data_IF_393719319997
#
_entry.id   IF_393719319997
#
_cell.length_a   1.000
_cell.length_b   1.000
_cell.length_c   1.000
_cell.angle_alpha   90.00
_cell.angle_beta   90.00
_cell.angle_gamma   90.00
#
_symmetry.space_group_name_H-M   'P 1'
#
loop_
_entity.id
_entity.type
_entity.pdbx_description
1 polymer ?
#
# COMPACT_ATOMS: atom_id res chain seq x y z
N UNK A 1 -16.41 -5.29 -6.85
CA UNK A 1 -16.84 -4.13 -7.87
C UNK A 1 -15.71 -2.89 -7.73
N UNK A 2 -16.12 -1.98 -7.14
CA UNK A 2 -15.52 -0.71 -6.60
C UNK A 2 -14.43 -0.76 -6.08
N UNK A 3 -14.52 -1.42 -4.82
CA UNK A 3 -12.87 -1.99 -3.98
C UNK A 3 -11.99 -2.68 -4.45
N UNK A 4 -12.64 -3.36 -5.70
CA UNK A 4 -11.98 -4.54 -6.40
C UNK A 4 -10.72 -3.46 -7.24
N UNK A 5 -11.27 -2.53 -8.04
CA UNK A 5 -10.91 -1.64 -8.70
C UNK A 5 -9.72 -0.35 -8.11
N UNK A 6 -10.49 -0.23 -6.47
CA UNK A 6 -9.21 0.04 -5.68
C UNK A 6 -8.41 -0.85 -5.06
N UNK A 7 -8.79 -1.65 -4.90
CA UNK A 7 -7.23 -2.66 -4.81
C UNK A 7 -6.29 -2.72 -5.47
N UNK A 8 -6.93 -3.03 -7.14
CA UNK A 8 -6.02 -3.14 -8.07
C UNK A 8 -5.11 -1.71 -8.76
N UNK A 9 -5.57 -0.59 -8.41
CA UNK A 9 -4.45 0.65 -8.34
C UNK A 9 -3.31 0.38 -7.46
N UNK A 10 -3.71 -0.03 -5.85
CA UNK A 10 -3.26 0.28 -5.45
C UNK A 10 -1.97 -0.69 -5.37
N UNK A 11 -2.54 -2.09 -5.57
CA UNK A 11 -1.31 -3.50 -5.70
C UNK A 11 -0.50 -2.88 -6.71
N UNK A 12 -0.98 -2.12 -8.42
CA UNK A 12 0.12 -1.69 -8.92
C UNK A 12 0.85 -0.85 -9.25
N UNK A 13 0.90 0.38 -7.67
CA UNK A 13 1.80 1.39 -7.37
C UNK A 13 2.66 0.64 -6.22
N UNK A 14 2.26 -0.37 -5.65
CA UNK A 14 2.73 -1.61 -4.61
C UNK A 14 3.73 -2.12 -5.63
N UNK A 15 3.63 -2.97 -6.54
CA UNK A 15 4.64 -3.32 -7.52
C UNK A 15 5.54 -2.66 -8.19
N UNK A 16 5.03 -1.30 -8.33
CA UNK A 16 6.01 -0.30 -8.76
C UNK A 16 7.16 -0.21 -8.38
N UNK A 17 6.68 0.00 -6.79
CA UNK A 17 7.64 0.34 -5.59
C UNK A 17 7.93 -0.98 -5.23
N UNK A 18 8.11 -2.23 -5.83
CA UNK A 18 8.39 -3.24 -5.20
C UNK A 18 10.02 -3.30 -4.90
N UNK A 19 10.47 -3.13 -3.69
CA UNK A 19 11.66 -3.39 -3.08
C UNK A 19 11.78 -5.40 -2.86
N UNK A 20 10.73 -5.86 -2.59
CA UNK A 20 10.28 -7.32 -1.61
C UNK A 20 9.43 -8.31 -2.35
N UNK A 21 9.29 -8.03 -3.94
CA UNK A 21 8.81 -9.03 -4.56
C UNK A 21 7.56 -9.80 -4.47
N UNK A 22 6.69 -8.98 -3.68
CA UNK A 22 5.64 -10.25 -2.83
C UNK A 22 3.89 -9.83 -2.37
N UNK A 23 3.93 -8.89 -3.44
CA UNK A 23 2.73 -8.01 -3.85
C UNK A 23 1.93 -9.31 -5.05
N UNK A 24 1.25 -9.94 -3.97
CA UNK A 24 -0.07 -10.81 -5.15
C UNK A 24 -1.35 -10.40 -5.72
N UNK A 25 -1.25 -10.53 -6.72
CA UNK A 25 -2.72 -9.50 -7.91
C UNK A 25 -2.94 -10.52 -8.73
N UNK A 26 -3.80 -9.89 -9.78
CA UNK A 26 -3.72 -10.80 -11.13
C UNK A 26 -2.19 -10.94 -12.12
N UNK A 27 -1.64 -11.08 -11.18
CA UNK A 27 0.24 -11.26 -12.34
C UNK A 27 0.45 -12.45 -11.57
N UNK A 28 -0.17 -12.72 -10.49
CA UNK A 28 0.37 -13.72 -9.22
C UNK A 28 -0.29 -15.44 -9.82
N UNK A 29 0.63 -15.93 -10.61
CA UNK A 29 0.25 -17.49 -11.19
C UNK A 29 0.42 -18.18 -9.72
N UNK A 30 0.64 -18.18 -9.06
CA UNK A 30 1.21 -19.32 -7.75
C UNK A 30 -0.05 -19.42 -7.17
N UNK A 31 -0.43 -21.10 -7.72
CA UNK A 31 -1.54 -22.06 -7.36
C UNK A 31 -1.35 -21.67 -5.90
N UNK A 32 -3.00 -22.10 -5.14
CA UNK A 32 -3.06 -21.38 -3.59
C UNK A 32 -2.85 -20.37 -2.94
N UNK A 33 -1.80 -19.38 -3.21
CA UNK A 33 -2.07 -18.29 -3.28
C UNK A 33 -3.04 -17.38 -2.48
N UNK A 34 -3.75 -17.13 -1.81
CA UNK A 34 -4.73 -15.96 -1.42
C UNK A 34 -4.11 -14.73 -2.31
N UNK A 35 -4.96 -13.68 -3.14
CA UNK A 35 -4.91 -12.51 -3.29
C UNK A 35 -4.94 -11.70 -2.31
N UNK A 36 -4.00 -10.88 -2.38
CA UNK A 36 -4.02 -9.56 -1.35
C UNK A 36 -5.31 -9.24 -1.15
N UNK A 37 -6.09 -8.32 0.33
CA UNK A 37 -7.10 -8.13 0.55
C UNK A 37 -6.88 -6.51 0.18
N UNK A 38 -7.79 -5.45 0.35
CA UNK A 38 -7.92 -4.12 -0.24
C UNK A 38 -7.66 -3.75 1.17
N UNK A 39 -7.69 -4.68 2.80
CA UNK A 39 -7.09 -3.93 4.19
C UNK A 39 -5.51 -3.94 4.05
N UNK A 40 -5.12 -5.27 3.13
CA UNK A 40 -3.72 -5.37 2.99
C UNK A 40 -2.85 -4.39 2.26
N UNK A 41 -3.76 -4.39 1.06
CA UNK A 41 -3.06 -3.36 0.07
C UNK A 41 -2.98 -1.55 0.69
N UNK A 42 -4.06 -1.60 1.40
CA UNK A 42 -4.28 -0.32 2.10
C UNK A 42 -2.86 -0.27 3.25
N UNK A 43 -3.07 -1.17 3.73
CA UNK A 43 -1.59 -1.46 5.17
C UNK A 43 0.00 -1.44 4.49
N UNK A 44 0.04 -2.02 3.59
CA UNK A 44 1.45 -1.90 2.74
C UNK A 44 1.36 -0.41 2.22
N UNK A 45 0.67 0.36 1.81
CA UNK A 45 0.89 1.67 1.31
C UNK A 45 0.94 2.64 2.04
N UNK A 46 0.44 2.95 3.46
CA UNK A 46 0.75 3.16 4.40
C UNK A 46 2.56 3.26 5.22
N UNK A 47 2.39 1.63 4.79
CA UNK A 47 4.04 1.33 4.93
C UNK A 47 4.83 2.19 3.73
N UNK A 48 4.86 1.82 2.97
CA UNK A 48 5.47 2.87 1.32
C UNK A 48 5.51 3.94 1.99
N UNK A 49 4.38 4.69 1.88
CA UNK A 49 4.80 6.21 1.78
C UNK A 49 5.43 6.75 2.90
N UNK A 50 5.64 5.80 4.10
CA UNK A 50 6.18 6.35 5.76
C UNK A 50 7.10 5.43 5.71
N UNK A 51 7.90 4.56 4.84
CA UNK A 51 9.28 3.49 4.55
C UNK A 51 9.84 3.99 6.07
N UNK A 52 10.40 5.01 5.98
CA UNK A 52 11.51 5.67 6.97
C UNK A 52 11.13 5.40 8.49
N UNK A 53 9.70 5.30 8.57
CA UNK A 53 9.01 5.27 10.27
C UNK A 53 8.91 4.04 10.37
N UNK A 54 8.24 3.07 9.68
CA UNK A 54 8.10 1.82 9.80
C UNK A 54 9.20 0.85 9.81
N UNK A 55 10.09 1.01 9.13
CA UNK A 55 11.51 0.16 9.13
C UNK A 55 12.02 0.56 10.33
N UNK A 56 12.02 1.75 10.89
CA UNK A 56 12.25 2.34 12.15
C UNK A 56 11.95 1.32 13.51
N UNK A 57 10.54 0.64 13.30
CA UNK A 57 9.64 -0.19 14.06
C UNK A 57 9.91 -1.60 14.39
N UNK A 58 10.08 -1.92 12.81
CA UNK A 58 9.97 -3.46 12.35
C UNK A 58 11.13 -3.61 11.71
N UNK A 59 11.87 -4.57 11.15
CA UNK A 59 12.43 -4.92 9.93
C UNK A 59 11.69 -5.84 8.76
N UNK A 60 10.77 -6.54 9.54
CA UNK A 60 9.78 -7.22 8.29
C UNK A 60 8.25 -6.50 8.85
N UNK A 61 8.22 -5.38 7.38
CA UNK A 61 6.29 -4.94 7.42
C UNK A 61 5.40 -6.16 7.42
N UNK A 62 5.52 -6.88 6.81
CA UNK A 62 4.77 -7.95 7.44
C UNK A 62 4.12 -8.09 8.36
N UNK A 63 4.94 -7.94 9.12
CA UNK A 63 4.53 -8.14 10.77
C UNK A 63 3.21 -7.50 11.32
N UNK A 64 3.24 -6.54 11.33
CA UNK A 64 2.21 -5.23 11.63
C UNK A 64 1.01 -5.31 11.18
N UNK A 65 0.29 -5.46 12.05
CA UNK A 65 -1.38 -5.30 11.57
C UNK A 65 -1.86 -4.34 10.99
N UNK A 66 -2.79 -3.98 10.45
CA UNK A 66 -3.77 -2.98 9.78
C UNK A 66 -3.61 -2.08 10.94
N UNK A 67 -4.42 -2.41 11.69
CA UNK A 67 -4.31 -1.70 13.21
C UNK A 67 -3.49 -0.83 13.65
N UNK A 68 -2.44 -1.95 13.89
CA UNK A 68 -1.25 -1.39 14.05
C UNK A 68 -0.79 -0.44 13.60
N UNK A 69 -0.84 -0.24 12.25
CA UNK A 69 -0.62 0.52 11.17
C UNK A 69 -1.35 2.06 11.05
N UNK A 70 -2.60 1.87 11.19
CA UNK A 70 -3.01 3.10 11.25
C UNK A 70 -3.08 3.74 12.84
N UNK A 71 -3.05 3.14 13.25
CA UNK A 71 -2.43 3.80 15.06
C UNK A 71 -1.14 4.21 14.74
N UNK A 72 -0.37 3.80 14.64
CA UNK A 72 1.11 4.45 14.64
C UNK A 72 0.74 5.68 13.40
N UNK A 73 0.44 5.86 12.42
CA UNK A 73 0.25 6.50 11.95
C UNK A 73 -0.52 8.11 12.42
N UNK A 74 -1.69 7.71 13.22
CA UNK A 74 -2.39 8.49 13.85
C UNK A 74 -1.76 8.76 14.79
N UNK A 75 -1.03 8.56 15.72
CA UNK A 75 0.32 8.25 16.93
C UNK A 75 1.03 9.78 16.13
N UNK A 76 1.66 9.54 15.02
CA UNK A 76 3.16 9.97 14.76
C UNK A 76 2.07 11.63 13.55
N UNK A 77 0.86 11.38 13.51
CA UNK A 77 0.02 12.55 12.91
C UNK A 77 0.60 12.82 11.33
N UNK A 78 1.18 11.55 10.75
CA UNK A 78 0.93 11.23 9.13
C UNK A 78 -0.14 10.80 8.99
N UNK A 79 -1.66 10.20 9.19
CA UNK A 79 -2.56 9.16 9.19
C UNK A 79 -3.26 10.43 7.61
N UNK A 80 -3.61 11.46 8.11
CA UNK A 80 -4.52 12.35 7.20
C UNK A 80 -3.91 12.98 5.73
N UNK A 81 -2.36 13.06 5.87
CA UNK A 81 -1.74 13.14 4.91
C UNK A 81 -1.02 11.98 4.08
N UNK A 82 -1.43 10.57 4.41
CA UNK A 82 -0.94 9.52 3.88
C UNK A 82 -2.36 9.39 3.18
N UNK A 83 -3.36 9.31 4.08
CA UNK A 83 -4.91 8.98 3.23
C UNK A 83 -5.54 10.05 2.32
N UNK A 84 -4.74 11.41 2.23
CA UNK A 84 -5.05 11.54 1.06
C UNK A 84 -4.11 11.53 -0.30
N UNK A 85 -3.13 11.12 0.11
CA UNK A 85 -2.31 10.32 -0.89
C UNK A 85 -2.58 9.12 -1.35
N UNK A 86 -3.48 8.49 -0.48
CA UNK A 86 -4.55 7.12 -0.49
C UNK A 86 -5.39 7.48 -1.76
N UNK A 87 -6.39 8.39 -1.56
CA UNK A 87 -7.29 9.13 -2.17
C UNK A 87 -6.81 9.42 -3.40
N UNK A 88 -6.09 10.07 -3.54
CA UNK A 88 -5.29 10.55 -4.87
C UNK A 88 -5.24 9.29 -6.06
N UNK A 89 -4.98 8.50 -4.91
CA UNK A 89 -3.70 6.85 -6.06
C UNK A 89 -5.36 6.26 -6.26
N UNK A 90 -6.02 5.73 -5.62
CA UNK A 90 -7.66 5.09 -5.86
C UNK A 90 -8.69 5.78 -6.44
N UNK A 91 -8.78 6.91 -6.53
CA UNK A 91 -9.51 7.66 -7.60
C UNK A 91 -8.68 8.01 -9.23
N UNK A 92 -7.72 7.97 -9.17
CA UNK A 92 -7.16 7.75 -10.44
C UNK A 92 -6.79 6.58 -11.87
N UNK A 93 -7.90 6.41 -12.59
CA UNK A 93 -8.22 6.03 -13.19
C UNK A 93 -6.66 5.20 -14.54
N UNK A 94 -5.65 6.12 -14.48
CA UNK A 94 -4.60 6.07 -15.27
C UNK A 94 -3.67 6.61 -14.64
N UNK A 95 -2.80 6.02 -13.58
CA UNK A 95 -1.93 6.67 -12.80
C UNK A 95 -0.69 6.42 -13.66
N UNK A 96 0.27 7.58 -13.71
CA UNK A 96 1.77 7.32 -14.51
C UNK A 96 2.60 7.11 -13.78
N UNK A 97 3.65 7.03 -13.98
CA UNK A 97 5.16 6.60 -13.07
C UNK A 97 5.34 8.02 -12.38
N UNK A 98 5.09 8.79 -13.56
CA UNK A 98 5.62 10.20 -13.29
C UNK A 98 4.56 11.20 -11.14
N UNK A 99 3.34 10.82 -11.39
CA UNK A 99 2.48 10.63 -10.47
C UNK A 99 2.46 9.63 -9.35
N UNK A 100 3.23 8.43 -9.20
CA UNK A 100 4.00 7.69 -8.22
C UNK A 100 5.03 7.95 -7.52
N UNK A 101 6.08 9.08 -8.55
CA UNK A 101 7.05 8.95 -8.28
C UNK A 101 6.73 10.49 -6.82
N UNK A 102 5.35 11.16 -7.34
CA UNK A 102 4.91 12.32 -6.26
C UNK A 102 4.10 11.96 -5.19
N UNK A 103 3.84 10.26 -4.98
CA UNK A 103 2.91 10.11 -3.81
C UNK A 103 4.30 9.66 -2.78
N UNK A 104 5.50 9.67 -3.33
CA UNK A 104 6.62 9.49 -2.50
C UNK A 104 7.16 9.91 -1.95
#
# INVERSE_FOLDING_TARGET
MENDIKRINLTQFLQWNDRNGCYTDENCDLEDLPRMTYEDAVKYFFCVINDDFYYSITDNIFDLSYEEIINYAKENRFYEITYEKLNLLINNDNPTIEFYKSLV
#
